data_IF_732456905722
#
_entry.id   IF_732456905722
#
_cell.length_a   1.000
_cell.length_b   1.000
_cell.length_c   1.000
_cell.angle_alpha   90.00
_cell.angle_beta   90.00
_cell.angle_gamma   90.00
#
_symmetry.space_group_name_H-M   'P 1'
#
loop_
_entity.id
_entity.type
_entity.pdbx_description
1 polymer ?
#
# COMPACT_ATOMS: atom_id res chain seq x y z
N UNK A 1 5.75 16.09 -1.88
CA UNK A 1 5.15 15.01 -1.68
C UNK A 1 5.97 13.53 -1.29
N UNK A 2 6.28 13.09 -2.67
CA UNK A 2 7.48 12.01 -2.07
C UNK A 2 8.50 12.06 -1.66
N UNK A 3 9.48 13.61 -1.12
CA UNK A 3 10.68 13.87 -0.70
C UNK A 3 10.19 13.94 1.10
N UNK A 4 9.13 14.18 1.13
CA UNK A 4 8.03 14.84 2.51
C UNK A 4 8.09 13.04 3.21
N UNK A 5 7.68 12.31 2.50
CA UNK A 5 6.89 11.03 2.40
C UNK A 5 8.13 10.29 3.22
N UNK A 6 8.94 10.34 2.12
CA UNK A 6 10.72 9.85 2.60
C UNK A 6 11.41 10.12 3.77
N UNK A 7 10.73 11.87 3.84
CA UNK A 7 11.42 12.09 5.26
C UNK A 7 10.66 11.25 6.23
N UNK A 8 9.36 10.98 6.17
CA UNK A 8 8.50 10.90 7.71
C UNK A 8 8.51 9.53 7.87
N UNK A 9 9.19 8.64 6.50
CA UNK A 9 9.26 7.39 6.75
C UNK A 9 10.61 6.99 6.79
N UNK A 10 11.73 7.23 6.69
CA UNK A 10 12.86 6.94 6.19
C UNK A 10 13.86 7.87 7.13
N UNK A 11 13.75 9.06 7.35
CA UNK A 11 14.55 9.80 8.41
C UNK A 11 13.85 9.34 9.67
N UNK A 12 15.03 9.42 10.13
CA UNK A 12 14.87 9.20 12.20
C UNK A 12 14.03 10.38 12.85
N UNK A 13 13.74 11.28 12.08
CA UNK A 13 12.81 12.40 12.87
C UNK A 13 11.57 12.58 12.29
N UNK A 14 11.27 11.85 10.96
CA UNK A 14 9.87 11.54 10.41
C UNK A 14 9.21 10.85 11.61
N UNK A 15 7.95 11.80 12.02
CA UNK A 15 6.82 11.17 12.92
C UNK A 15 6.53 9.86 12.26
N UNK A 16 6.16 9.49 11.38
CA UNK A 16 5.50 8.33 11.21
C UNK A 16 6.18 7.36 11.28
N UNK A 17 7.66 7.41 11.01
CA UNK A 17 8.51 6.02 11.27
C UNK A 17 8.80 6.17 12.53
N UNK A 18 8.96 7.40 13.85
CA UNK A 18 8.67 6.96 15.12
C UNK A 18 7.58 6.24 15.11
N UNK A 19 6.28 6.31 15.08
CA UNK A 19 5.57 5.87 15.94
C UNK A 19 5.26 4.41 15.41
N UNK A 20 5.72 3.76 14.14
CA UNK A 20 5.79 2.66 13.37
C UNK A 20 7.21 1.85 14.49
N UNK A 21 7.98 2.70 14.51
CA UNK A 21 9.17 1.94 15.16
C UNK A 21 8.61 1.34 17.03
N UNK A 22 8.01 2.46 17.56
CA UNK A 22 7.34 2.49 18.97
C UNK A 22 6.23 1.02 18.62
N UNK A 23 5.30 0.77 17.96
CA UNK A 23 4.57 -0.45 17.42
C UNK A 23 5.84 -1.90 17.11
N UNK A 24 6.30 -1.61 16.00
CA UNK A 24 7.18 -2.95 16.05
C UNK A 24 8.28 -2.51 17.54
N UNK A 25 8.30 -1.76 18.54
CA UNK A 25 9.33 -2.00 19.18
C UNK A 25 8.53 -2.56 20.79
N UNK A 26 7.29 -2.33 20.58
CA UNK A 26 6.05 -2.70 21.69
C UNK A 26 6.10 -4.31 21.51
N UNK A 27 6.32 -4.59 20.05
CA UNK A 27 6.11 -6.20 19.62
C UNK A 27 7.32 -6.88 19.94
N UNK A 28 8.27 -6.24 19.63
CA UNK A 28 9.94 -6.75 19.61
C UNK A 28 10.07 -7.61 21.11
N UNK A 29 9.72 -7.10 22.24
CA UNK A 29 9.88 -7.92 23.35
C UNK A 29 9.29 -9.48 23.50
N UNK A 30 8.67 -10.15 22.58
CA UNK A 30 7.90 -10.48 21.87
C UNK A 30 8.36 -11.51 20.90
N UNK A 31 9.10 -10.70 20.54
CA UNK A 31 9.24 -11.26 19.02
C UNK A 31 11.10 -10.89 18.50
N UNK A 32 12.08 -10.60 19.56
CA UNK A 32 13.35 -9.67 19.34
C UNK A 32 14.17 -11.23 19.22
N UNK A 33 14.07 -11.96 17.96
CA UNK A 33 15.40 -12.71 18.25
C UNK A 33 15.81 -12.37 17.01
N UNK A 34 17.24 -12.58 16.12
CA UNK A 34 17.68 -12.63 15.07
C UNK A 34 16.68 -13.34 13.62
N UNK A 35 16.00 -14.19 14.03
CA UNK A 35 15.10 -14.86 12.99
C UNK A 35 13.43 -14.02 12.99
N UNK A 36 13.25 -12.95 13.77
CA UNK A 36 11.55 -12.27 14.19
C UNK A 36 11.95 -11.52 12.89
N UNK A 37 13.30 -10.83 12.48
CA UNK A 37 12.88 -10.11 11.34
C UNK A 37 13.13 -10.39 9.93
N UNK A 38 13.78 -11.61 9.75
CA UNK A 38 13.58 -11.92 8.62
C UNK A 38 12.25 -12.87 8.57
N UNK A 39 11.77 -13.34 9.01
CA UNK A 39 10.15 -13.64 8.64
C UNK A 39 9.57 -12.70 8.44
N UNK A 40 9.27 -11.40 9.16
CA UNK A 40 8.88 -10.19 8.97
C UNK A 40 9.21 -9.91 7.61
N UNK A 41 10.24 -10.03 7.00
CA UNK A 41 10.75 -9.32 5.91
C UNK A 41 10.38 -10.08 4.43
N UNK A 42 10.27 -11.60 4.88
CA UNK A 42 9.87 -12.22 4.11
C UNK A 42 8.47 -12.50 3.70
N UNK A 43 7.52 -11.75 4.72
CA UNK A 43 6.54 -11.52 4.39
C UNK A 43 6.00 -10.12 3.52
N UNK A 44 6.78 -9.46 3.77
CA UNK A 44 6.74 -8.43 3.43
C UNK A 44 7.23 -8.38 1.63
N UNK A 45 7.78 -9.07 1.59
CA UNK A 45 9.27 -8.92 -0.19
C UNK A 45 7.37 -10.40 -0.67
N UNK A 46 6.40 -10.67 -0.18
CA UNK A 46 5.57 -11.47 -0.54
C UNK A 46 4.57 -10.89 -0.69
N UNK A 47 4.36 -9.96 -0.41
CA UNK A 47 2.66 -8.71 -0.22
C UNK A 47 1.45 -9.40 -0.90
N UNK A 48 1.91 -9.35 -2.53
CA UNK A 48 1.00 -9.49 -3.51
C UNK A 48 -0.22 -11.17 -2.80
N UNK A 49 0.88 -12.30 -2.04
CA UNK A 49 0.27 -13.10 -1.54
C UNK A 49 -0.01 -13.54 -0.89
N UNK A 50 -0.30 -14.64 -0.27
CA UNK A 50 -0.27 -15.75 0.99
C UNK A 50 1.06 -16.27 0.80
N UNK A 51 1.24 -16.60 2.30
CA UNK A 51 2.85 -17.33 2.25
C UNK A 51 2.23 -18.41 3.46
N UNK A 52 2.34 -19.47 3.42
CA UNK A 52 2.51 -20.43 4.62
C UNK A 52 3.35 -21.16 5.45
N UNK A 53 3.20 -21.45 6.79
CA UNK A 53 4.39 -21.27 7.34
C UNK A 53 5.49 -22.29 7.09
N UNK A 54 5.12 -23.29 6.44
CA UNK A 54 6.23 -24.27 5.72
C UNK A 54 7.15 -23.57 4.60
N UNK A 55 6.55 -22.80 3.99
CA UNK A 55 6.92 -22.30 3.27
C UNK A 55 8.28 -20.96 3.70
N UNK A 56 7.62 -20.27 4.29
CA UNK A 56 8.58 -19.50 5.56
C UNK A 56 8.95 -20.00 6.30
N UNK A 57 9.48 -21.27 7.03
CA UNK A 57 10.43 -22.14 7.13
C UNK A 57 11.43 -22.51 7.06
N UNK A 58 11.05 -22.76 5.22
CA UNK A 58 11.93 -23.47 4.20
C UNK A 58 12.61 -22.94 3.31
N UNK A 59 12.04 -21.33 3.39
CA UNK A 59 12.96 -20.33 2.68
C UNK A 59 13.72 -19.62 3.63
N UNK A 60 13.67 -19.64 4.67
CA UNK A 60 14.27 -18.88 5.63
C UNK A 60 15.68 -19.86 6.25
N UNK A 61 15.18 -21.27 6.26
CA UNK A 61 16.05 -22.23 7.22
C UNK A 61 16.10 -22.20 8.12
N UNK A 62 14.91 -22.12 8.86
CA UNK A 62 14.82 -21.84 10.37
C UNK A 62 14.61 -23.09 11.10
N UNK A 63 15.71 -23.23 12.18
CA UNK A 63 16.06 -24.30 12.32
C UNK A 63 14.62 -24.58 13.84
N UNK A 64 13.94 -23.37 14.02
CA UNK A 64 12.88 -23.52 14.69
C UNK A 64 11.74 -24.50 14.62
N UNK A 65 11.00 -25.12 15.58
CA UNK A 65 9.99 -26.12 15.45
C UNK A 65 8.37 -25.63 14.89
N UNK A 66 7.58 -25.97 13.81
CA UNK A 66 6.20 -25.51 13.72
C UNK A 66 5.80 -24.79 14.72
N UNK A 67 5.73 -25.36 16.13
CA UNK A 67 5.00 -24.75 17.38
C UNK A 67 5.79 -23.37 17.88
N UNK A 68 6.90 -23.37 17.47
CA UNK A 68 7.34 -22.22 17.65
C UNK A 68 7.29 -20.76 17.07
N UNK A 69 7.40 -21.37 15.24
CA UNK A 69 7.23 -20.60 14.70
C UNK A 69 5.46 -20.18 14.47
N UNK A 70 4.89 -20.90 15.06
CA UNK A 70 3.15 -20.67 14.94
C UNK A 70 3.06 -19.66 15.82
N UNK A 71 3.90 -19.98 17.26
CA UNK A 71 3.60 -18.84 18.41
C UNK A 71 3.97 -17.76 18.07
N UNK A 72 5.05 -17.27 17.31
CA UNK A 72 5.77 -16.25 16.94
C UNK A 72 4.66 -15.83 15.92
N UNK A 73 4.38 -16.48 14.27
CA UNK A 73 3.47 -15.78 13.67
C UNK A 73 2.10 -15.39 14.37
N UNK A 74 1.29 -15.91 15.52
CA UNK A 74 0.47 -15.13 15.82
C UNK A 74 0.46 -14.23 16.91
N UNK A 75 1.61 -14.08 17.24
CA UNK A 75 2.59 -12.82 18.19
C UNK A 75 2.32 -11.75 17.03
N UNK A 76 3.11 -11.64 16.13
CA UNK A 76 2.68 -10.92 14.63
C UNK A 76 1.34 -10.44 14.49
N UNK A 77 0.47 -11.18 14.33
CA UNK A 77 -0.78 -11.01 13.63
C UNK A 77 -1.00 -10.41 15.64
N UNK A 78 -0.92 -10.47 16.60
CA UNK A 78 -2.23 -10.08 17.49
C UNK A 78 -1.22 -8.33 17.89
N UNK A 79 0.29 -8.25 16.82
CA UNK A 79 0.62 -6.89 17.73
C UNK A 79 0.03 -6.54 15.69
N UNK A 80 -0.39 -6.47 15.12
CA UNK A 80 -0.55 -5.91 13.70
C UNK A 80 0.16 -5.84 13.26
N UNK A 81 1.25 -6.49 12.90
CA UNK A 81 2.12 -6.39 12.28
C UNK A 81 2.20 -7.11 10.94
N UNK A 82 1.17 -8.08 10.59
CA UNK A 82 1.26 -9.31 10.13
C UNK A 82 -0.26 -9.71 9.66
N UNK A 83 -0.89 -10.28 8.51
CA UNK A 83 -2.56 -10.26 8.98
C UNK A 83 -2.21 -11.95 8.76
N UNK A 84 -3.14 -12.69 9.53
CA UNK A 84 -3.67 -14.10 9.30
C UNK A 84 -4.54 -14.40 8.25
N UNK A 85 -4.32 -15.28 6.75
CA UNK A 85 -5.43 -15.63 5.62
C UNK A 85 -6.12 -16.63 6.27
N UNK A 86 -6.82 -16.90 4.82
CA UNK A 86 -7.90 -17.94 5.61
C UNK A 86 -7.64 -19.22 6.23
N UNK A 87 -6.99 -19.10 5.86
CA UNK A 87 -6.39 -20.54 6.68
C UNK A 87 -5.19 -19.98 8.17
N UNK A 88 -5.32 -21.64 9.09
CA UNK A 88 -4.67 -21.09 10.11
C UNK A 88 -3.32 -20.68 9.72
N UNK A 89 -2.52 -21.65 8.70
CA UNK A 89 -1.09 -21.56 8.21
C UNK A 89 -0.88 -20.61 7.24
N UNK A 90 -2.02 -19.39 6.86
CA UNK A 90 -1.62 -18.97 5.88
C UNK A 90 -1.34 -17.34 6.40
N UNK A 91 -0.19 -16.25 5.54
CA UNK A 91 -0.29 -15.42 6.57
C UNK A 91 0.40 -14.45 5.07
N UNK A 92 0.21 -12.73 5.58
CA UNK A 92 0.26 -11.92 4.36
C UNK A 92 0.43 -10.86 5.12
N UNK A 93 1.35 -9.96 4.58
CA UNK A 93 1.62 -8.31 5.12
C UNK A 93 0.49 -8.02 5.04
N UNK A 94 0.78 -6.57 6.44
CA UNK A 94 -0.79 -5.63 6.45
C UNK A 94 -0.79 -4.87 5.47
N UNK A 95 -2.12 -4.68 4.53
CA UNK A 95 -2.14 -3.86 3.48
C UNK A 95 -1.64 -2.75 3.16
N UNK A 96 -0.62 -2.00 4.75
CA UNK A 96 -0.26 -0.66 4.51
C UNK A 96 1.16 -0.73 4.14
N UNK A 97 1.20 0.09 2.99
CA UNK A 97 2.38 -0.03 2.03
C UNK A 97 3.41 0.96 3.30
N UNK A 98 2.52 2.15 4.32
CA UNK A 98 3.97 2.31 5.02
C UNK A 98 4.84 1.70 6.12
N UNK A 99 4.02 0.58 6.80
CA UNK A 99 4.51 -0.38 7.75
C UNK A 99 5.89 -0.65 6.47
N UNK A 100 5.48 -1.45 5.52
CA UNK A 100 6.49 -1.86 4.28
C UNK A 100 7.31 -1.11 4.34
N UNK A 101 7.42 0.24 3.87
CA UNK A 101 8.39 0.93 3.58
C UNK A 101 9.47 1.53 4.84
N UNK A 102 8.64 1.49 6.39
CA UNK A 102 9.33 1.84 7.35
C UNK A 102 10.13 0.74 7.26
N UNK A 103 9.56 -0.59 7.81
CA UNK A 103 10.21 -1.95 8.46
C UNK A 103 11.36 -2.23 7.44
N UNK A 104 11.05 -2.12 5.91
CA UNK A 104 12.27 -2.31 5.13
C UNK A 104 13.47 -1.57 5.12
N UNK A 105 13.07 0.18 5.11
CA UNK A 105 14.04 0.74 5.82
C UNK A 105 15.20 1.06 6.71
N UNK A 106 14.31 0.32 7.85
CA UNK A 106 15.22 0.04 9.04
C UNK A 106 15.87 -1.35 9.00
N UNK A 107 15.84 -2.30 9.03
CA UNK A 107 15.87 -3.59 8.73
C UNK A 107 16.14 -4.20 7.62
N UNK A 108 16.20 -4.21 6.64
CA UNK A 108 16.47 -4.74 5.24
C UNK A 108 18.46 -4.52 5.57
N UNK A 109 18.80 -3.63 5.20
CA UNK A 109 20.37 -3.49 5.42
C UNK A 109 20.94 -4.33 6.50
N UNK A 110 20.14 -4.74 7.41
CA UNK A 110 20.47 -5.42 8.79
C UNK A 110 20.85 -7.15 8.60
N UNK A 111 19.40 -7.31 7.33
CA UNK A 111 19.20 -8.34 7.41
C UNK A 111 19.52 -9.19 6.15
N UNK A 112 19.95 -8.53 5.28
CA UNK A 112 20.15 -8.85 3.34
C UNK A 112 21.48 -8.16 2.90
N UNK A 113 21.61 -6.90 3.62
CA UNK A 113 22.78 -5.79 3.28
C UNK A 113 22.53 -4.99 2.14
N UNK A 114 20.96 -5.05 1.69
CA UNK A 114 19.96 -3.97 1.05
C UNK A 114 20.02 -2.70 1.08
N UNK A 115 20.47 -1.80 0.27
CA UNK A 115 20.44 -0.24 0.61
C UNK A 115 19.03 0.14 0.29
N UNK A 116 18.88 1.46 1.70
CA UNK A 116 17.96 2.04 1.18
C UNK A 116 17.61 2.94 0.03
N UNK A 117 17.94 3.01 -1.15
CA UNK A 117 17.85 4.09 -2.07
C UNK A 117 16.91 2.72 -3.06
N UNK A 118 17.21 1.10 -3.05
CA UNK A 118 16.45 0.47 -3.71
C UNK A 118 14.82 0.49 -3.74
N UNK A 119 14.84 0.94 -2.13
CA UNK A 119 13.21 0.39 -1.52
C UNK A 119 12.96 2.45 -1.90
N UNK A 120 13.34 3.20 -2.05
CA UNK A 120 12.95 4.62 -2.20
C UNK A 120 12.63 4.46 -4.15
N UNK A 121 13.38 3.52 -4.81
CA UNK A 121 13.16 3.26 -6.69
C UNK A 121 11.79 2.67 -6.46
N UNK A 122 11.88 1.71 -6.04
CA UNK A 122 10.37 0.58 -5.45
C UNK A 122 9.27 1.83 -5.46
N UNK A 123 8.95 2.36 -4.29
CA UNK A 123 8.35 3.05 -3.99
C UNK A 123 7.91 4.46 -4.98
N UNK A 124 9.30 4.63 -5.41
CA UNK A 124 8.96 5.97 -6.46
C UNK A 124 8.04 5.67 -7.70
N UNK A 125 8.60 4.41 -7.57
CA UNK A 125 7.38 3.74 -9.22
C UNK A 125 6.36 3.31 -8.78
N UNK A 126 6.10 2.88 -7.41
CA UNK A 126 4.59 2.48 -6.92
C UNK A 126 3.83 4.07 -6.67
N UNK A 127 4.17 5.10 -6.50
CA UNK A 127 3.75 6.20 -6.28
C UNK A 127 3.27 7.21 -7.43
N UNK A 128 4.30 7.00 -8.49
CA UNK A 128 4.33 7.00 -9.94
C UNK A 128 3.10 6.62 -10.60
N UNK A 129 3.01 4.80 -10.10
CA UNK A 129 1.45 4.29 -11.08
C UNK A 129 0.42 4.70 -10.09
N UNK A 130 0.37 4.99 -8.61
CA UNK A 130 -0.72 5.87 -7.95
C UNK A 130 -0.82 6.99 -8.37
N UNK A 131 -0.25 8.18 -9.07
CA UNK A 131 -0.20 9.31 -9.71
C UNK A 131 -1.89 9.50 -10.53
N UNK A 132 -2.94 10.34 -10.05
CA UNK A 132 -3.81 10.20 -10.28
C UNK A 132 -3.69 12.01 -10.57
N UNK A 133 -4.44 12.08 -12.04
CA UNK A 133 -4.24 13.51 -13.04
C UNK A 133 -4.73 15.21 -11.70
N UNK A 134 -5.63 14.45 -10.70
CA UNK A 134 -6.20 15.61 -10.06
C UNK A 134 -6.15 14.88 -8.48
N UNK A 135 -5.45 15.42 -7.52
CA UNK A 135 -5.75 15.08 -5.97
C UNK A 135 -5.69 16.42 -5.08
N UNK A 136 -7.44 16.43 -4.44
CA UNK A 136 -7.47 17.96 -4.17
C UNK A 136 -7.75 17.24 -2.29
N UNK A 137 -7.08 16.92 -1.61
CA UNK A 137 -7.80 16.75 -0.06
C UNK A 137 -8.27 17.80 0.54
N UNK A 138 -9.33 17.84 1.26
CA UNK A 138 -10.21 18.79 1.72
C UNK A 138 -9.69 18.51 3.76
N UNK A 139 -9.79 19.52 4.63
CA UNK A 139 -9.95 19.39 6.00
C UNK A 139 -11.07 19.39 6.56
N UNK A 140 -10.96 18.67 7.49
CA UNK A 140 -12.40 17.91 8.72
C UNK A 140 -13.52 17.45 7.37
N UNK A 141 -14.28 17.80 7.77
CA UNK A 141 -15.48 16.82 7.31
C UNK A 141 -15.93 16.95 5.45
N UNK A 142 -15.43 17.63 4.93
CA UNK A 142 -15.81 17.70 3.51
C UNK A 142 -15.13 16.73 2.61
N UNK A 143 -15.51 17.12 1.63
CA UNK A 143 -15.54 15.92 0.15
C UNK A 143 -14.12 16.45 -0.18
N UNK A 144 -12.90 15.35 -0.54
CA UNK A 144 -12.07 15.41 -0.83
C UNK A 144 -11.83 14.85 -2.39
N UNK A 145 -11.29 15.54 -3.65
CA UNK A 145 -11.82 15.09 -5.02
C UNK A 145 -10.18 14.22 -5.01
N UNK A 146 -10.66 13.47 -6.28
CA UNK A 146 -9.46 12.50 -7.36
C UNK A 146 -10.30 12.31 -8.37
N UNK A 147 -9.20 12.77 -9.11
CA UNK A 147 -9.64 12.03 -10.68
C UNK A 147 -8.22 12.57 -11.97
N UNK A 148 -9.22 11.99 -12.77
CA UNK A 148 -8.11 11.50 -13.99
C UNK A 148 -8.71 12.27 -15.33
N UNK A 149 -7.86 12.94 -15.65
CA UNK A 149 -8.28 13.99 -17.19
C UNK A 149 -7.92 13.32 -18.53
N UNK A 150 -8.13 13.17 -19.46
CA UNK A 150 -8.01 12.56 -20.80
C UNK A 150 -7.79 13.41 -22.21
N UNK A 151 -7.16 14.48 -22.63
CA UNK A 151 -7.24 15.30 -23.41
C UNK A 151 -6.19 14.14 -24.56
N UNK A 152 -7.19 13.76 -25.14
CA UNK A 152 -6.22 12.85 -26.35
C UNK A 152 -7.76 11.83 -27.28
N UNK A 153 -7.46 11.17 -28.34
CA UNK A 153 -8.65 11.34 -29.28
C UNK A 153 -9.48 10.16 -29.06
N UNK A 154 -8.89 8.84 -28.35
CA UNK A 154 -9.06 7.61 -27.80
C UNK A 154 -9.92 7.79 -27.02
N UNK A 155 -11.11 7.29 -26.98
CA UNK A 155 -12.37 7.12 -25.97
C UNK A 155 -11.91 6.49 -24.65
N UNK A 156 -12.44 6.83 -23.63
CA UNK A 156 -12.04 5.93 -22.28
C UNK A 156 -12.38 4.43 -21.98
N UNK A 157 -11.88 3.78 -21.81
CA UNK A 157 -12.32 2.52 -21.41
C UNK A 157 -12.28 1.71 -20.76
N UNK A 158 -12.79 0.81 -20.63
CA UNK A 158 -13.50 0.29 -19.03
C UNK A 158 -11.78 -0.43 -18.16
N UNK A 159 -11.18 -1.16 -18.92
CA UNK A 159 -9.51 -0.95 -18.78
C UNK A 159 -9.00 -0.12 -18.07
N UNK A 160 -9.10 1.51 -18.83
CA UNK A 160 -8.92 2.77 -17.69
C UNK A 160 -9.77 2.39 -16.90
N UNK A 161 -11.06 2.42 -16.52
CA UNK A 161 -12.21 2.85 -16.10
C UNK A 161 -12.08 2.43 -14.33
N UNK A 162 -11.67 0.98 -14.89
CA UNK A 162 -11.03 -0.11 -13.82
C UNK A 162 -9.97 -0.09 -12.98
N UNK A 163 -8.55 0.82 -13.49
CA UNK A 163 -7.63 1.15 -12.93
C UNK A 163 -7.25 2.30 -12.73
N UNK A 164 -8.12 3.25 -12.79
CA UNK A 164 -8.46 4.70 -12.31
C UNK A 164 -9.48 4.40 -10.96
N UNK A 165 -10.45 3.79 -10.51
CA UNK A 165 -10.54 3.34 -9.55
C UNK A 165 -10.08 2.30 -8.61
N UNK A 166 -8.96 1.71 -8.90
CA UNK A 166 -8.12 1.29 -8.31
C UNK A 166 -7.26 1.90 -7.27
N UNK A 167 -6.27 2.70 -8.37
CA UNK A 167 -5.44 4.12 -7.67
C UNK A 167 -6.60 4.90 -6.58
N UNK A 168 -7.46 5.23 -7.45
CA UNK A 168 -8.16 5.99 -6.54
C UNK A 168 -8.35 5.37 -5.12
N UNK A 169 -9.17 3.86 -5.08
CA UNK A 169 -9.26 3.78 -3.66
C UNK A 169 -7.99 3.96 -2.71
N UNK A 170 -6.92 3.30 -3.35
CA UNK A 170 -5.56 3.15 -2.55
C UNK A 170 -5.21 4.53 -2.43
N UNK A 171 -5.32 5.75 -2.96
CA UNK A 171 -5.21 7.12 -2.58
C UNK A 171 -5.65 7.66 -1.36
N UNK A 172 -7.35 7.07 -1.03
CA UNK A 172 -7.94 7.38 -0.02
C UNK A 172 -7.83 6.54 0.79
N UNK A 173 -6.78 5.75 0.92
CA UNK A 173 -6.27 4.86 1.98
C UNK A 173 -4.69 5.39 2.70
N UNK A 174 -4.32 5.91 2.02
CA UNK A 174 -2.70 6.43 1.58
C UNK A 174 -2.46 7.79 2.82
N UNK A 175 -3.84 8.56 2.35
CA UNK A 175 -4.27 9.68 2.69
C UNK A 175 -5.26 9.86 3.85
N UNK A 176 -5.86 8.77 4.38
CA UNK A 176 -6.50 8.65 5.46
C UNK A 176 -7.69 9.31 4.98
N UNK A 177 -8.35 9.09 3.84
CA UNK A 177 -9.99 10.04 3.55
C UNK A 177 -10.92 9.18 3.86
N UNK A 178 -11.70 9.79 4.54
CA UNK A 178 -12.91 9.03 4.83
C UNK A 178 -14.64 9.42 3.68
N UNK A 179 -14.03 10.88 3.14
CA UNK A 179 -15.08 11.09 2.19
C UNK A 179 -14.41 11.91 0.48
N UNK A 180 -14.66 10.81 -0.32
CA UNK A 180 -14.07 11.32 -1.26
C UNK A 180 -15.40 11.53 -2.67
N UNK A 181 -15.61 12.66 -3.55
CA UNK A 181 -15.81 12.61 -4.61
C UNK A 181 -14.61 12.36 -5.85
N UNK A 182 -15.12 11.30 -6.97
CA UNK A 182 -14.38 10.60 -7.60
C UNK A 182 -15.10 10.83 -9.24
N UNK A 183 -13.84 11.80 -10.22
CA UNK A 183 -14.12 12.25 -11.32
C UNK A 183 -13.37 11.71 -12.48
N UNK A 184 -14.11 11.37 -13.60
CA UNK A 184 -13.17 11.18 -15.00
C UNK A 184 -13.57 12.26 -16.19
N UNK A 185 -12.89 13.12 -16.53
CA UNK A 185 -12.64 13.93 -17.70
C UNK A 185 -12.38 13.20 -19.14
N UNK A 186 -13.02 13.09 -19.90
CA UNK A 186 -12.23 12.21 -21.00
C UNK A 186 -12.61 13.27 -22.82
N UNK A 187 -12.02 14.06 -22.94
CA UNK A 187 -12.32 14.91 -24.40
C UNK A 187 -12.93 14.16 -25.62
N UNK A 188 -12.45 12.89 -25.26
CA UNK A 188 -13.03 12.18 -27.20
C UNK A 188 -14.43 10.81 -26.35
N UNK A 189 -14.63 11.80 -25.00
CA UNK A 189 -16.06 10.52 -24.40
C UNK A 189 -15.42 9.13 -23.96
N UNK A 190 -16.42 8.59 -23.56
CA UNK A 190 -15.96 7.36 -22.90
C UNK A 190 -17.51 5.79 -24.08
N UNK A 191 -16.69 4.69 -23.64
CA UNK A 191 -17.54 3.50 -24.16
C UNK A 191 -18.40 3.38 -23.22
N UNK A 192 -19.54 2.91 -23.79
CA UNK A 192 -20.70 2.84 -22.63
C UNK A 192 -20.37 1.49 -21.50
N UNK A 193 -19.70 0.53 -21.64
CA UNK A 193 -18.81 -0.28 -20.46
C UNK A 193 -18.25 0.60 -19.65
N UNK A 194 -17.89 1.88 -20.06
CA UNK A 194 -17.00 2.24 -18.60
C UNK A 194 -17.82 3.29 -18.06
N UNK A 195 -18.83 4.04 -19.09
CA UNK A 195 -19.93 4.86 -18.10
C UNK A 195 -20.88 3.88 -17.24
N UNK A 196 -21.51 2.49 -17.65
CA UNK A 196 -21.88 1.79 -16.70
C UNK A 196 -21.28 1.20 -15.42
N UNK A 197 -20.16 1.51 -15.49
CA UNK A 197 -19.00 1.29 -14.55
C UNK A 197 -19.01 2.02 -13.35
N UNK A 198 -19.25 3.19 -14.12
CA UNK A 198 -18.56 4.51 -13.75
C UNK A 198 -20.14 4.75 -12.48
N UNK A 199 -21.31 4.47 -13.19
CA UNK A 199 -22.19 4.67 -12.46
C UNK A 199 -22.71 3.93 -11.25
N UNK A 200 -22.16 2.10 -11.52
CA UNK A 200 -22.19 1.90 -10.35
C UNK A 200 -21.70 2.06 -9.38
N UNK A 201 -20.21 2.63 -9.49
CA UNK A 201 -19.53 2.87 -8.63
C UNK A 201 -19.54 4.44 -7.89
N UNK A 202 -20.13 5.19 -8.20
CA UNK A 202 -20.49 6.67 -7.94
C UNK A 202 -19.27 7.56 -8.14
N UNK A 203 -18.72 7.13 -9.61
CA UNK A 203 -18.00 8.12 -10.43
C UNK A 203 -18.88 9.09 -11.25
N UNK A 204 -18.39 10.24 -10.92
CA UNK A 204 -18.54 11.56 -11.84
C UNK A 204 -17.57 11.35 -13.00
N UNK A 205 -18.90 12.20 -14.27
CA UNK A 205 -17.76 11.81 -15.29
C UNK A 205 -18.31 12.68 -16.83
N UNK A 206 -17.44 13.60 -17.05
CA UNK A 206 -17.56 14.25 -18.32
C UNK A 206 -16.75 14.43 -19.49
N UNK A 207 -17.76 14.74 -20.56
CA UNK A 207 -16.65 14.98 -21.82
C UNK A 207 -17.10 15.95 -22.38
N UNK A 208 -17.84 17.44 -21.58
CA UNK A 208 -17.78 18.44 -22.46
C UNK A 208 -16.74 19.20 -21.93
N UNK A 209 -15.91 19.97 -23.04
CA UNK A 209 -15.10 20.31 -23.09
C UNK A 209 -14.69 21.67 -22.82
N UNK A 210 -16.07 22.65 -22.74
CA UNK A 210 -16.43 23.34 -21.36
C UNK A 210 -15.62 23.53 -19.95
N UNK A 211 -15.54 22.15 -19.80
CA UNK A 211 -14.72 21.79 -18.42
C UNK A 211 -13.10 22.26 -18.68
N UNK A 212 -12.87 22.52 -19.35
CA UNK A 212 -11.35 22.86 -19.88
C UNK A 212 -10.94 24.12 -20.00
N UNK A 213 -12.01 25.07 -20.48
CA UNK A 213 -12.12 26.44 -20.66
C UNK A 213 -12.40 27.10 -19.15
#
# INVERSE_FOLDING_TARGET
>A
MLDVLDFETLDKRGSIRGTWMEYIHSATDRINDANGKRIILYICQNKERKVTRDEIRNALDLSMTDRELEKRLKAFVKADIIEQGTSYFSYHAVQDHIFDKVFRGVYQEEIDGFTPDKIKDEYRILYKKLRVDVFAKAGGDAYSLIGEVKNRKKKFSLTEARAFFAKASEVQKLEDISKTLLFVFSAAGFYKTAIDFFKKNGIAFSNDKRFLE
#
